data_IF_500242085703
#
_entry.id   IF_500242085703
#
_cell.length_a   1.000
_cell.length_b   1.000
_cell.length_c   1.000
_cell.angle_alpha   90.00
_cell.angle_beta   90.00
_cell.angle_gamma   90.00
#
_symmetry.space_group_name_H-M   'P 1'
#
loop_
_entity.id
_entity.type
_entity.pdbx_description
1 polymer ?
#
# COMPACT_ATOMS: atom_id res chain seq x y z
N UNK A 1 44.49 39.10 16.13
CA UNK A 1 43.56 39.00 15.27
C UNK A 1 42.21 37.64 15.58
N UNK A 2 40.87 38.38 16.07
CA UNK A 2 40.18 37.47 16.24
C UNK A 2 38.94 37.97 15.52
N UNK A 3 38.60 36.45 14.91
CA UNK A 3 37.41 36.95 13.44
C UNK A 3 36.10 36.53 14.51
N UNK A 4 35.46 37.21 14.79
CA UNK A 4 34.09 36.90 15.29
C UNK A 4 33.22 35.98 14.37
N UNK A 5 32.92 34.74 14.33
CA UNK A 5 31.79 34.08 13.36
C UNK A 5 30.39 34.70 14.44
N UNK A 6 29.49 35.66 13.64
CA UNK A 6 28.32 35.62 14.12
C UNK A 6 27.47 34.82 13.29
N UNK A 7 26.87 33.92 14.45
CA UNK A 7 25.51 32.94 13.99
C UNK A 7 24.05 33.55 14.65
N UNK A 8 23.46 33.69 13.28
CA UNK A 8 22.13 33.96 13.78
C UNK A 8 21.35 33.14 14.33
N UNK A 9 20.71 33.29 15.09
CA UNK A 9 19.92 32.29 16.29
C UNK A 9 18.52 32.80 15.66
N UNK A 10 17.64 31.73 16.01
CA UNK A 10 16.26 31.54 15.53
C UNK A 10 15.29 32.12 15.39
N UNK A 11 13.93 32.44 15.07
CA UNK A 11 12.93 32.06 15.27
C UNK A 11 11.78 31.61 14.34
N UNK A 12 10.58 31.19 14.30
CA UNK A 12 9.69 30.52 13.85
C UNK A 12 8.77 31.07 14.37
N UNK A 13 7.69 31.81 13.07
CA UNK A 13 6.02 32.31 13.26
C UNK A 13 4.91 31.65 13.27
N UNK A 14 4.36 31.75 13.83
CA UNK A 14 2.90 30.87 13.63
C UNK A 14 1.95 31.54 12.82
N UNK A 15 1.35 31.29 11.78
CA UNK A 15 0.50 31.90 11.00
C UNK A 15 -0.96 31.05 10.61
N UNK A 16 -2.02 31.41 11.56
CA UNK A 16 -3.10 31.53 11.83
C UNK A 16 -3.98 30.77 10.51
N UNK A 17 -4.86 29.24 11.02
CA UNK A 17 -6.14 28.83 10.72
C UNK A 17 -7.11 29.70 10.08
N UNK A 18 -7.90 29.12 9.19
CA UNK A 18 -8.80 29.99 8.83
C UNK A 18 -10.20 28.67 9.10
N UNK A 19 -11.09 29.20 10.34
CA UNK A 19 -11.75 28.60 10.42
C UNK A 19 -13.53 28.44 9.50
N UNK A 20 -14.40 27.92 9.36
CA UNK A 20 -15.57 27.85 9.12
C UNK A 20 -16.00 28.06 7.39
N UNK A 21 -16.69 27.01 7.28
CA UNK A 21 -17.86 27.18 6.56
C UNK A 21 -18.77 25.87 6.20
N UNK A 22 -19.75 25.36 7.07
CA UNK A 22 -20.32 24.45 6.46
C UNK A 22 -21.61 24.15 5.46
N UNK A 23 -21.28 23.55 4.60
CA UNK A 23 -22.27 23.48 3.24
C UNK A 23 -22.69 21.99 3.32
N UNK A 24 -23.96 22.03 3.84
CA UNK A 24 -24.97 20.74 4.11
C UNK A 24 -24.97 20.31 2.07
N UNK A 25 -25.25 19.56 1.90
CA UNK A 25 -25.71 19.20 0.54
C UNK A 25 -25.96 17.29 0.90
N UNK A 26 -27.16 17.39 1.19
CA UNK A 26 -28.16 15.96 1.29
C UNK A 26 -28.73 15.87 -0.13
N UNK A 27 -28.36 15.20 -0.82
CA UNK A 27 -29.23 14.21 -2.03
C UNK A 27 -28.50 13.06 -2.05
N UNK A 28 -28.88 12.17 -1.63
CA UNK A 28 -30.44 11.10 -1.79
C UNK A 28 -30.32 11.21 -3.44
N UNK A 29 -30.32 9.40 -3.98
CA UNK A 29 -30.47 9.14 -4.66
C UNK A 29 -30.13 7.34 -5.11
N UNK A 30 -31.03 6.65 -5.11
CA UNK A 30 -30.40 4.75 -5.62
C UNK A 30 -29.86 4.68 -6.63
N UNK A 31 -28.86 4.75 -7.66
CA UNK A 31 -28.44 4.44 -8.45
C UNK A 31 -27.98 2.59 -8.36
N UNK A 32 -28.60 1.82 -8.44
CA UNK A 32 -28.19 0.17 -8.01
C UNK A 32 -27.93 0.52 -9.65
N UNK A 33 -26.62 0.35 -10.13
CA UNK A 33 -25.91 -0.06 -11.05
C UNK A 33 -24.60 -1.29 -10.80
N UNK A 34 -25.57 -2.55 -10.85
CA UNK A 34 -25.48 -3.10 -12.42
C UNK A 34 -24.20 -3.57 -12.94
N UNK A 35 -23.19 -3.51 -11.94
CA UNK A 35 -21.54 -4.27 -12.47
C UNK A 35 -21.89 -5.66 -12.46
N UNK A 36 -22.29 -5.94 -13.99
CA UNK A 36 -22.32 -7.21 -14.50
C UNK A 36 -20.92 -6.60 -15.35
N UNK A 37 -19.88 -6.96 -15.06
CA UNK A 37 -18.54 -7.50 -15.85
C UNK A 37 -18.77 -8.78 -15.80
N UNK A 38 -20.05 -9.17 -16.55
CA UNK A 38 -19.48 -11.50 -17.33
C UNK A 38 -18.92 -11.18 -18.03
N UNK A 39 -17.27 -11.44 -17.43
CA UNK A 39 -16.61 -11.80 -18.53
C UNK A 39 -16.94 -13.43 -18.99
N UNK A 40 -17.52 -13.89 -19.95
CA UNK A 40 -17.72 -15.43 -20.45
C UNK A 40 -16.29 -15.25 -21.47
N UNK A 41 -15.27 -15.56 -21.12
CA UNK A 41 -14.18 -15.81 -22.31
C UNK A 41 -13.69 -17.59 -22.12
N UNK A 42 -14.91 -17.87 -23.13
CA UNK A 42 -14.79 -19.17 -23.25
C UNK A 42 -13.49 -19.24 -24.73
N UNK A 43 -12.35 -19.64 -24.41
CA UNK A 43 -11.21 -19.79 -25.01
C UNK A 43 -10.81 -21.65 -25.07
N UNK A 44 -11.21 -21.97 -25.91
CA UNK A 44 -10.83 -23.19 -26.31
C UNK A 44 -9.71 -23.52 -26.98
N UNK A 45 -8.57 -24.61 -26.27
CA UNK A 45 -7.70 -25.30 -26.68
C UNK A 45 -5.97 -24.80 -26.58
N UNK A 46 -5.76 -26.06 -25.97
CA UNK A 46 -3.81 -25.96 -26.19
C UNK A 46 -3.52 -26.49 -24.77
N UNK A 47 -2.53 -27.68 -24.38
CA UNK A 47 -2.18 -28.30 -23.55
C UNK A 47 -1.06 -27.53 -23.34
N UNK A 48 -0.56 -27.45 -22.21
CA UNK A 48 0.26 -27.62 -21.11
C UNK A 48 0.28 -27.74 -20.06
N UNK A 49 1.12 -29.14 -18.96
CA UNK A 49 0.77 -29.66 -17.94
C UNK A 49 0.62 -28.81 -16.96
N UNK A 50 -0.45 -28.47 -16.22
CA UNK A 50 -0.13 -27.20 -15.18
C UNK A 50 -0.64 -28.38 -13.76
N UNK A 51 0.31 -28.75 -13.36
CA UNK A 51 0.53 -29.34 -11.82
C UNK A 51 -0.59 -27.88 -11.33
N UNK A 52 -0.96 -28.95 -10.70
CA UNK A 52 -2.40 -28.07 -9.97
C UNK A 52 -1.85 -27.97 -8.56
N UNK A 53 -1.25 -26.93 -8.49
CA UNK A 53 -0.24 -26.29 -7.27
C UNK A 53 -1.26 -25.11 -6.58
N UNK A 54 -1.08 -24.46 -5.63
CA UNK A 54 -1.64 -23.82 -4.98
C UNK A 54 -1.60 -22.46 -5.36
N UNK A 55 -2.62 -21.79 -5.73
CA UNK A 55 -2.97 -20.35 -6.23
C UNK A 55 -1.96 -19.28 -5.69
N UNK A 56 -1.15 -19.39 -4.75
CA UNK A 56 -0.76 -18.31 -4.12
C UNK A 56 0.56 -17.39 -4.97
N UNK A 57 -0.26 -16.47 -5.09
CA UNK A 57 0.27 -15.04 -5.43
C UNK A 57 1.41 -14.15 -4.56
N UNK A 58 2.55 -13.74 -5.47
CA UNK A 58 2.88 -12.63 -4.77
C UNK A 58 3.02 -11.52 -5.11
N UNK A 59 2.54 -10.42 -4.26
CA UNK A 59 1.74 -9.26 -4.37
C UNK A 59 3.04 -7.89 -4.04
N UNK A 60 2.89 -7.30 -4.71
CA UNK A 60 4.13 -5.73 -4.14
C UNK A 60 3.10 -4.83 -4.07
N UNK A 61 3.46 -4.18 -2.80
CA UNK A 61 2.45 -2.90 -2.63
C UNK A 61 2.82 -1.99 -2.07
N UNK A 62 2.35 -0.81 -2.85
CA UNK A 62 2.96 0.19 -2.36
C UNK A 62 1.93 1.21 -1.24
N UNK A 63 1.94 2.30 -0.46
CA UNK A 63 1.27 2.78 0.39
C UNK A 63 0.53 1.38 1.12
N UNK A 64 0.65 0.40 1.44
CA UNK A 64 0.17 -0.67 1.90
C UNK A 64 -0.35 0.00 3.80
N UNK A 65 0.83 0.59 4.47
CA UNK A 65 0.00 1.26 5.94
C UNK A 65 -0.88 2.46 5.86
N UNK A 66 -1.90 2.66 4.34
CA UNK A 66 -3.11 3.55 4.49
C UNK A 66 -4.42 2.98 4.69
N UNK A 67 -5.13 4.04 4.84
CA UNK A 67 -6.20 3.10 4.83
C UNK A 67 -6.65 2.00 4.45
N UNK A 68 -6.97 2.29 2.79
CA UNK A 68 -7.01 1.38 1.61
C UNK A 68 -5.99 0.09 2.10
N UNK A 69 -4.99 0.10 1.87
CA UNK A 69 -3.66 -0.81 1.78
C UNK A 69 -3.43 -1.25 2.79
N UNK A 70 -4.03 -1.10 4.28
CA UNK A 70 -4.33 -2.58 5.11
C UNK A 70 -5.16 -3.54 4.86
N UNK A 71 -6.46 -2.95 4.60
CA UNK A 71 -7.47 -3.80 4.17
C UNK A 71 -7.10 -4.57 3.25
N UNK A 72 -6.53 -4.63 2.17
CA UNK A 72 -5.73 -4.90 1.06
C UNK A 72 -5.26 -6.33 1.72
N UNK A 73 -3.83 -5.59 2.50
CA UNK A 73 -3.31 -6.58 2.94
C UNK A 73 -3.94 -7.91 3.96
N UNK A 74 -4.85 -7.61 3.98
CA UNK A 74 -5.64 -8.19 5.52
C UNK A 74 -6.64 -9.43 4.46
N UNK A 75 -6.97 -9.14 3.42
CA UNK A 75 -8.17 -9.64 2.28
C UNK A 75 -7.36 -10.72 1.72
N UNK A 76 -5.77 -10.44 1.60
CA UNK A 76 -5.07 -10.83 0.41
C UNK A 76 -4.63 -12.07 1.52
N UNK A 77 -4.05 -11.41 2.81
CA UNK A 77 -3.35 -12.74 3.06
C UNK A 77 -4.85 -14.00 4.52
N UNK A 78 -5.76 -13.36 4.26
CA UNK A 78 -6.68 -14.48 4.05
C UNK A 78 -7.70 -14.99 3.30
N UNK A 79 -7.09 -15.11 2.02
CA UNK A 79 -7.73 -15.90 0.53
C UNK A 79 -6.50 -16.25 -0.19
N UNK A 80 -6.49 -17.92 -0.06
CA UNK A 80 -5.36 -18.44 -0.63
C UNK A 80 -3.68 -18.48 -0.49
N UNK A 81 -3.83 -18.12 0.76
CA UNK A 81 -2.06 -18.02 1.33
C UNK A 81 -1.13 -17.04 0.75
N UNK A 82 -1.57 -16.36 0.16
CA UNK A 82 -1.19 -15.56 -0.54
C UNK A 82 0.36 -14.43 0.17
N UNK A 83 1.37 -14.56 -0.60
CA UNK A 83 2.62 -13.44 -0.17
C UNK A 83 2.43 -11.83 -0.45
N UNK A 84 2.74 -11.39 0.75
CA UNK A 84 2.53 -10.15 0.40
C UNK A 84 4.05 -8.82 0.44
N UNK A 85 4.46 -8.06 -0.20
CA UNK A 85 5.54 -7.27 0.08
C UNK A 85 5.16 -6.08 -0.12
N UNK A 86 5.17 -5.41 1.06
CA UNK A 86 4.69 -3.62 1.42
C UNK A 86 6.36 -2.84 1.45
N UNK A 87 5.94 -2.25 0.03
CA UNK A 87 7.02 -1.17 -0.35
C UNK A 87 6.61 0.19 0.48
N UNK A 88 7.95 0.33 1.55
CA UNK A 88 7.44 1.82 2.07
C UNK A 88 8.72 3.09 1.94
N UNK A 89 8.60 3.66 1.34
CA UNK A 89 9.52 5.57 1.55
C UNK A 89 10.06 5.75 2.67
N UNK A 90 9.48 5.20 3.82
CA UNK A 90 9.67 6.14 4.86
C UNK A 90 10.57 5.33 5.88
N UNK A 91 11.69 5.49 6.44
CA UNK A 91 12.90 5.28 6.81
C UNK A 91 12.74 6.06 8.41
N UNK A 92 11.59 6.51 8.14
CA UNK A 92 11.62 6.98 9.88
C UNK A 92 10.56 5.74 10.67
N UNK A 93 11.53 5.26 11.43
CA UNK A 93 11.67 3.94 12.19
C UNK A 93 9.77 3.65 12.56
N UNK A 94 9.95 2.45 11.69
CA UNK A 94 9.19 1.13 12.49
C UNK A 94 7.78 1.52 12.20
N UNK A 95 7.36 2.65 11.10
CA UNK A 95 5.77 2.23 11.16
C UNK A 95 5.16 0.95 10.28
N UNK A 96 5.93 0.84 9.70
CA UNK A 96 5.17 -0.46 8.50
C UNK A 96 5.22 -1.85 9.54
N UNK A 97 6.21 -2.31 10.16
CA UNK A 97 6.51 -3.12 11.00
C UNK A 97 5.37 -2.61 12.68
N UNK A 98 4.93 -1.83 13.19
CA UNK A 98 4.07 -1.60 14.10
C UNK A 98 2.92 -1.94 13.46
N UNK A 99 2.45 -1.31 12.30
CA UNK A 99 1.54 -1.98 11.16
C UNK A 99 1.06 -3.54 11.06
N UNK A 100 2.14 -3.43 11.07
CA UNK A 100 2.32 -5.51 9.94
C UNK A 100 3.06 -5.99 10.90
N UNK A 101 3.18 -6.32 12.50
CA UNK A 101 3.96 -7.14 12.97
C UNK A 101 4.21 -8.70 12.71
N UNK A 102 5.30 -9.29 12.63
CA UNK A 102 5.21 -10.98 12.04
C UNK A 102 4.49 -11.58 12.73
N UNK A 103 4.07 -11.41 14.06
CA UNK A 103 3.50 -12.07 15.06
C UNK A 103 1.73 -12.67 14.09
N UNK A 104 1.78 -11.47 13.68
CA UNK A 104 0.27 -11.15 13.46
C UNK A 104 0.01 -11.78 11.87
N UNK A 105 1.31 -11.09 10.88
CA UNK A 105 1.35 -11.19 9.10
C UNK A 105 2.71 -11.71 9.14
N UNK A 106 2.41 -13.51 8.91
CA UNK A 106 3.55 -14.22 9.07
C UNK A 106 3.84 -14.27 7.44
N UNK A 107 2.94 -13.82 6.55
CA UNK A 107 3.64 -13.89 4.89
C UNK A 107 3.69 -12.68 4.69
N UNK A 108 4.45 -11.27 5.32
CA UNK A 108 4.35 -9.83 4.90
C UNK A 108 5.78 -9.86 4.81
N UNK A 109 6.17 -9.49 3.85
CA UNK A 109 7.67 -8.95 4.01
C UNK A 109 7.97 -7.29 3.81
N UNK A 110 8.62 -6.66 4.97
CA UNK A 110 8.83 -5.38 4.65
C UNK A 110 9.75 -4.65 4.15
N UNK A 111 9.74 -4.09 2.85
CA UNK A 111 10.66 -3.74 2.17
C UNK A 111 10.77 -2.27 2.39
N UNK A 112 12.23 -1.30 3.20
CA UNK A 112 12.25 0.06 3.72
C UNK A 112 13.28 0.59 2.79
N UNK A 113 14.31 -0.14 1.94
CA UNK A 113 15.56 0.42 1.28
C UNK A 113 14.85 0.20 -0.30
N UNK A 114 15.57 0.64 -1.35
CA UNK A 114 15.60 0.77 -2.83
C UNK A 114 15.92 -0.35 -3.36
N UNK A 115 16.75 -1.20 -3.26
CA UNK A 115 17.70 -2.47 -3.17
C UNK A 115 16.65 -3.66 -2.99
N UNK A 116 15.83 -3.86 -1.75
CA UNK A 116 14.67 -4.49 -1.60
C UNK A 116 13.23 -4.62 -2.28
N UNK A 117 13.02 -2.64 -2.84
CA UNK A 117 11.90 -3.19 -3.90
C UNK A 117 12.25 -3.40 -4.94
N UNK A 118 13.65 -3.13 -5.79
CA UNK A 118 13.53 -3.78 -7.10
C UNK A 118 13.71 -5.42 -6.74
N UNK A 119 14.02 -5.80 -5.93
CA UNK A 119 14.55 -7.51 -5.41
C UNK A 119 12.48 -7.97 -5.37
N UNK A 120 11.81 -7.01 -4.21
CA UNK A 120 10.34 -7.16 -3.91
C UNK A 120 9.81 -7.11 -5.09
N UNK A 121 9.50 -5.89 -6.35
CA UNK A 121 9.03 -5.62 -7.50
C UNK A 121 9.11 -6.93 -8.71
N UNK A 122 10.56 -7.33 -8.85
CA UNK A 122 11.17 -8.31 -9.49
C UNK A 122 10.38 -9.98 -9.44
N UNK A 123 10.49 -10.22 -7.94
CA UNK A 123 10.05 -11.40 -7.79
C UNK A 123 8.12 -11.83 -7.63
N UNK A 124 7.48 -10.66 -7.63
CA UNK A 124 6.31 -10.75 -7.48
C UNK A 124 5.54 -10.50 -9.00
N UNK A 125 4.24 -11.46 -8.53
CA UNK A 125 2.88 -11.86 -9.49
C UNK A 125 2.51 -10.44 -10.10
N UNK A 126 2.28 -9.15 -9.23
CA UNK A 126 1.61 -8.22 -9.78
C UNK A 126 2.22 -7.38 -8.36
N UNK A 127 2.37 -5.70 -9.17
CA UNK A 127 2.21 -4.39 -8.20
C UNK A 127 0.97 -3.98 -8.13
N UNK A 128 0.57 -3.66 -6.84
CA UNK A 128 -0.03 -1.95 -6.74
C UNK A 128 0.32 -1.17 -5.96
N UNK A 129 -0.31 0.17 -6.97
CA UNK A 129 0.39 1.08 -6.43
C UNK A 129 -0.73 1.93 -5.67
N UNK A 130 -0.68 2.12 -4.43
CA UNK A 130 -1.82 3.13 -3.45
C UNK A 130 -1.04 4.54 -2.86
N UNK A 131 -0.16 4.68 -3.16
CA UNK A 131 0.91 5.69 -2.60
C UNK A 131 0.86 6.89 -3.18
#
# INVERSE_FOLDING_TARGET
MAIRVLFPSSQPQPHLQPSRSSTTTRRSSRQRRGFCCFCSSTSSGGGDEVSSSSSMMTVSITGATGFVGRRLVDKLLSAEDHKVCVLTRSTSKNKASSVFPASRYPGVTIADKEGDWERCIRDSTGVVNLA
#
